data_IF_707702147767
#
_entry.id   IF_707702147767
#
_cell.length_a   1.000
_cell.length_b   1.000
_cell.length_c   1.000
_cell.angle_alpha   90.00
_cell.angle_beta   90.00
_cell.angle_gamma   90.00
#
_symmetry.space_group_name_H-M   'P 1'
#
loop_
_entity.id
_entity.type
_entity.pdbx_description
1 polymer ?
#
# COMPACT_ATOMS: atom_id res chain seq x y z
N UNK A 1 7.94 5.41 -21.13
CA UNK A 1 7.76 6.66 -20.63
C UNK A 1 6.51 6.73 -19.92
N UNK A 2 6.75 7.05 -18.82
CA UNK A 2 6.64 7.35 -17.52
C UNK A 2 5.52 9.42 -17.47
N UNK A 3 4.37 9.23 -17.68
CA UNK A 3 4.49 10.60 -17.47
C UNK A 3 4.59 11.11 -16.05
N UNK A 4 5.85 11.24 -15.82
CA UNK A 4 5.94 12.28 -14.61
C UNK A 4 5.78 14.02 -14.73
N UNK A 5 5.18 14.16 -13.86
CA UNK A 5 4.71 15.53 -13.28
C UNK A 5 3.99 16.21 -14.48
N UNK A 6 2.48 16.33 -15.18
CA UNK A 6 1.77 17.46 -15.85
C UNK A 6 0.82 18.09 -14.88
N UNK A 7 0.53 16.78 -13.65
CA UNK A 7 -0.12 17.50 -12.36
C UNK A 7 0.05 18.93 -11.96
N UNK A 8 1.10 19.33 -11.61
CA UNK A 8 1.62 20.59 -10.72
C UNK A 8 0.50 21.79 -11.62
N UNK A 9 0.93 21.73 -12.80
CA UNK A 9 1.40 22.89 -13.72
C UNK A 9 -0.58 23.27 -13.82
N UNK A 10 -0.98 22.07 -14.03
CA UNK A 10 -2.89 22.21 -14.14
C UNK A 10 -3.09 22.63 -12.96
N UNK A 11 -2.85 22.27 -11.70
CA UNK A 11 -3.15 22.53 -10.40
C UNK A 11 -3.29 24.35 -10.48
N UNK A 12 -1.77 24.55 -10.42
CA UNK A 12 -1.28 25.82 -10.20
C UNK A 12 -2.46 26.51 -11.05
N UNK A 13 -3.00 26.78 -12.41
CA UNK A 13 -3.39 27.08 -13.25
C UNK A 13 -5.12 27.04 -12.74
N UNK A 14 -5.91 26.31 -12.48
CA UNK A 14 -7.05 26.69 -11.54
C UNK A 14 -6.45 27.09 -10.12
N UNK A 15 -6.07 26.67 -9.71
CA UNK A 15 -5.45 27.96 -8.08
C UNK A 15 -5.68 29.22 -8.39
N UNK A 16 -4.86 29.61 -9.33
CA UNK A 16 -5.12 31.11 -9.85
C UNK A 16 -5.92 31.79 -10.16
N UNK A 17 -6.85 30.68 -11.20
CA UNK A 17 -8.25 30.97 -11.46
C UNK A 17 -9.62 31.23 -10.28
N UNK A 18 -9.07 30.14 -9.37
CA UNK A 18 -10.12 30.56 -8.37
C UNK A 18 -9.91 31.78 -7.56
N UNK A 19 -8.23 32.21 -7.34
CA UNK A 19 -8.42 33.18 -6.41
C UNK A 19 -8.31 33.25 -5.01
N UNK A 20 -7.55 31.43 -4.46
CA UNK A 20 -7.69 31.22 -3.18
C UNK A 20 -6.14 32.01 -2.80
N UNK A 21 -6.49 31.71 -1.58
CA UNK A 21 -4.89 32.30 -0.33
C UNK A 21 -4.36 31.22 -0.06
N UNK A 22 -3.11 31.10 0.34
CA UNK A 22 -2.08 29.89 0.65
C UNK A 22 -2.68 29.24 1.75
N UNK A 23 -3.48 30.72 2.39
CA UNK A 23 -4.38 29.59 3.77
C UNK A 23 -5.23 28.57 3.16
N UNK A 24 -6.39 29.35 2.57
CA UNK A 24 -7.24 28.40 1.91
C UNK A 24 -6.58 26.85 1.02
N UNK A 25 -5.80 27.10 0.36
CA UNK A 25 -4.38 26.23 -0.45
C UNK A 25 -4.33 25.04 0.81
N UNK A 26 -3.46 25.40 1.72
CA UNK A 26 -2.87 24.99 2.70
C UNK A 26 -3.96 23.63 3.88
N UNK A 27 -4.92 24.48 3.68
CA UNK A 27 -5.67 23.63 4.34
C UNK A 27 -7.00 22.62 3.75
N UNK A 28 -6.94 22.60 2.55
CA UNK A 28 -7.90 22.19 1.25
C UNK A 28 -6.42 20.56 1.26
N UNK A 29 -5.52 21.36 0.89
CA UNK A 29 -4.33 20.09 0.71
C UNK A 29 -4.56 19.02 2.39
N UNK A 30 -4.10 19.88 3.37
CA UNK A 30 -4.27 19.08 4.30
C UNK A 30 -5.09 18.01 4.86
N UNK A 31 -6.48 18.36 4.39
CA UNK A 31 -7.79 17.70 4.35
C UNK A 31 -7.45 16.79 3.14
N UNK A 32 -7.42 16.77 2.29
CA UNK A 32 -7.53 16.00 0.92
C UNK A 32 -6.38 14.79 1.75
N UNK A 33 -5.34 15.39 1.97
CA UNK A 33 -4.04 14.10 2.63
C UNK A 33 -4.86 13.82 3.48
N UNK A 34 -5.47 14.23 4.30
CA UNK A 34 -6.26 13.09 5.60
C UNK A 34 -7.21 12.43 5.25
N UNK A 35 -8.42 12.70 4.39
CA UNK A 35 -9.06 11.66 3.73
C UNK A 35 -8.81 11.07 2.45
N UNK A 36 -7.46 11.11 2.20
CA UNK A 36 -6.61 10.13 1.03
C UNK A 36 -5.87 9.00 2.07
N UNK A 37 -5.40 9.46 3.02
CA UNK A 37 -4.99 8.50 4.10
C UNK A 37 -5.62 7.35 5.06
N UNK A 38 -6.72 8.11 5.19
CA UNK A 38 -8.08 7.32 6.23
C UNK A 38 -8.54 6.29 4.92
N UNK A 39 -9.26 6.77 3.83
CA UNK A 39 -9.46 5.96 2.31
C UNK A 39 -8.17 4.94 2.41
N UNK A 40 -7.45 5.01 1.79
CA UNK A 40 -5.82 3.81 2.09
C UNK A 40 -5.94 2.94 2.88
N UNK A 41 -6.11 3.57 3.88
CA UNK A 41 -5.94 2.31 5.21
C UNK A 41 -7.08 2.20 5.78
N UNK A 42 -8.19 2.13 4.98
CA UNK A 42 -9.52 1.67 5.59
C UNK A 42 -9.48 0.57 4.15
N UNK A 43 -9.06 0.49 3.09
CA UNK A 43 -8.85 -0.69 1.89
C UNK A 43 -7.79 -1.34 2.95
N UNK A 44 -6.73 -1.07 2.62
CA UNK A 44 -5.95 -2.00 2.82
C UNK A 44 -5.59 -2.71 4.49
N UNK A 45 -6.00 -2.07 5.22
CA UNK A 45 -6.29 -3.00 6.27
C UNK A 45 -7.29 -3.76 6.53
N UNK A 46 -8.16 -3.90 5.65
CA UNK A 46 -9.45 -5.06 5.71
C UNK A 46 -9.08 -6.32 5.44
N UNK A 47 -9.88 -7.68 5.92
CA UNK A 47 -9.38 -8.33 5.01
C UNK A 47 -9.33 -8.79 4.08
N UNK A 48 -8.12 -9.54 3.48
CA UNK A 48 -8.00 -10.00 2.24
C UNK A 48 -7.47 -8.22 1.15
N UNK A 49 -7.29 -7.40 1.97
CA UNK A 49 -7.26 -6.22 1.78
C UNK A 49 -5.72 -6.04 1.31
N UNK A 50 -4.63 -6.81 1.60
CA UNK A 50 -3.21 -7.49 0.79
C UNK A 50 -3.32 -8.25 0.43
N UNK A 51 -4.05 -9.37 0.90
CA UNK A 51 -3.86 -10.82 -0.11
C UNK A 51 -4.22 -11.15 -1.22
N UNK A 52 -5.26 -10.26 -1.53
CA UNK A 52 -6.20 -10.86 -2.90
C UNK A 52 -5.59 -9.26 -3.85
N UNK A 53 -5.22 -8.32 -3.31
CA UNK A 53 -5.04 -7.03 -4.65
C UNK A 53 -3.14 -7.67 -4.67
N UNK A 54 -3.13 -8.04 -6.43
CA UNK A 54 -2.11 -8.45 -6.91
C UNK A 54 -1.08 -7.18 -7.28
N UNK A 55 -1.67 -6.11 -6.78
CA UNK A 55 -0.04 -4.82 -7.00
C UNK A 55 0.38 -4.93 -5.82
N UNK A 56 -0.12 -5.17 -4.66
CA UNK A 56 0.27 -4.76 -3.13
C UNK A 56 0.59 -6.17 -2.26
N UNK A 57 0.56 -7.71 -2.71
CA UNK A 57 0.12 -8.67 -2.07
C UNK A 57 1.86 -8.82 -1.96
N UNK A 58 2.24 -9.20 -0.39
CA UNK A 58 3.39 -9.66 -0.67
C UNK A 58 3.83 -10.68 -0.92
N UNK A 59 4.62 -11.37 -0.78
CA UNK A 59 5.29 -12.25 -1.78
C UNK A 59 6.51 -12.47 -0.73
N UNK A 60 6.77 -13.63 -0.79
CA UNK A 60 8.42 -14.05 -0.75
C UNK A 60 9.40 -13.58 -0.31
N UNK A 61 10.31 -13.14 -0.03
CA UNK A 61 11.46 -12.49 -0.20
C UNK A 61 12.26 -13.24 -1.08
N UNK A 62 13.26 -12.66 -2.01
CA UNK A 62 13.83 -13.29 -3.03
C UNK A 62 15.26 -14.35 -2.10
N UNK A 63 15.74 -13.85 -1.33
CA UNK A 63 16.13 -14.93 -0.23
C UNK A 63 15.66 -16.37 -0.08
N UNK A 64 14.35 -16.43 -0.36
CA UNK A 64 13.64 -17.37 -0.22
C UNK A 64 13.11 -18.21 -1.74
N UNK A 65 14.54 -17.68 -2.80
CA UNK A 65 13.94 -18.45 -4.19
C UNK A 65 14.53 -19.87 -4.44
N UNK A 66 15.35 -19.92 -3.15
CA UNK A 66 16.54 -21.13 -2.93
C UNK A 66 14.87 -22.11 -2.99
N UNK A 67 14.48 -22.35 -1.66
CA UNK A 67 13.38 -22.93 -1.84
C UNK A 67 12.63 -22.89 -2.47
N UNK A 68 11.91 -21.93 -3.11
CA UNK A 68 10.74 -22.22 -4.64
C UNK A 68 11.10 -22.64 -5.03
N UNK A 69 12.43 -22.35 -5.81
CA UNK A 69 12.98 -23.45 -7.20
C UNK A 69 12.92 -24.61 -7.06
N UNK A 70 13.34 -24.94 -5.86
CA UNK A 70 13.16 -26.47 -5.42
C UNK A 70 12.04 -27.31 -5.28
N UNK A 71 10.43 -26.58 -4.94
CA UNK A 71 9.69 -27.18 -4.66
C UNK A 71 9.02 -27.86 -5.54
N UNK A 72 9.37 -27.98 -6.82
CA UNK A 72 8.85 -28.92 -7.86
C UNK A 72 10.04 -30.19 -8.04
N UNK A 73 10.07 -30.35 -6.93
CA UNK A 73 10.77 -31.76 -6.73
C UNK A 73 9.94 -32.59 -6.13
N UNK A 74 9.76 -33.65 -6.70
CA UNK A 74 8.79 -34.59 -6.20
C UNK A 74 8.46 -35.35 -4.33
N UNK A 75 10.06 -35.31 -4.43
CA UNK A 75 10.05 -35.16 -2.59
C UNK A 75 9.47 -33.63 -1.78
N UNK A 76 9.66 -32.66 -2.31
CA UNK A 76 9.27 -31.56 -1.26
C UNK A 76 7.69 -31.59 -1.51
N UNK A 77 7.10 -32.27 -2.92
CA UNK A 77 5.59 -31.90 -2.83
C UNK A 77 5.30 -33.05 -2.51
N UNK A 78 5.59 -34.41 -2.42
CA UNK A 78 4.95 -35.32 -1.61
C UNK A 78 5.49 -35.04 -0.12
N UNK A 79 6.17 -34.15 0.34
CA UNK A 79 5.96 -33.49 1.68
C UNK A 79 4.69 -32.03 2.19
N UNK A 80 4.35 -31.82 1.08
CA UNK A 80 3.16 -31.04 0.87
C UNK A 80 4.03 -29.18 1.68
N UNK A 81 5.46 -29.31 1.13
CA UNK A 81 6.02 -27.84 1.35
C UNK A 81 5.36 -26.53 0.37
N UNK A 82 4.65 -26.93 -0.47
CA UNK A 82 3.80 -26.01 -1.23
C UNK A 82 2.40 -25.32 -0.53
N UNK A 83 1.72 -26.28 0.42
CA UNK A 83 1.06 -25.97 0.96
C UNK A 83 1.35 -24.47 2.19
N UNK A 84 2.53 -24.95 2.96
CA UNK A 84 3.12 -24.51 4.05
C UNK A 84 3.89 -23.12 3.55
N UNK A 85 4.12 -22.69 2.38
CA UNK A 85 4.62 -21.36 1.23
C UNK A 85 3.32 -20.97 1.28
N UNK A 86 2.68 -21.58 0.96
CA UNK A 86 1.08 -20.49 0.24
C UNK A 86 0.52 -20.33 1.83
N UNK A 87 0.52 -21.01 2.71
CA UNK A 87 0.15 -20.55 4.03
C UNK A 87 0.91 -19.31 4.84
N UNK A 88 2.33 -19.36 4.50
CA UNK A 88 3.55 -18.32 5.55
C UNK A 88 2.49 -16.94 3.85
N UNK A 89 2.50 -17.07 2.72
CA UNK A 89 2.28 -15.85 2.16
C UNK A 89 0.85 -15.35 2.71
N UNK A 90 0.26 -16.51 2.71
CA UNK A 90 -1.43 -15.94 3.49
C UNK A 90 -0.94 -15.17 5.01
N UNK A 91 -0.05 -15.64 5.73
CA UNK A 91 0.00 -15.17 7.37
C UNK A 91 0.66 -13.47 7.04
N UNK A 92 2.22 -13.28 6.54
CA UNK A 92 2.40 -12.13 6.02
C UNK A 92 1.67 -11.29 5.73
N UNK A 93 0.56 -11.46 4.81
CA UNK A 93 -0.77 -10.45 4.41
C UNK A 93 -1.23 -10.26 5.05
N UNK A 94 -2.06 -11.13 5.77
CA UNK A 94 -2.87 -10.92 7.39
C UNK A 94 -2.21 -10.09 8.31
N UNK A 95 -0.53 -10.45 8.43
CA UNK A 95 -0.14 -9.31 9.26
C UNK A 95 -0.07 -8.15 8.83
N UNK A 96 0.48 -7.69 7.47
CA UNK A 96 0.43 -6.30 7.41
C UNK A 96 -0.93 -5.67 7.19
N UNK A 97 -2.30 -6.42 6.63
CA UNK A 97 -3.61 -6.00 7.04
C UNK A 97 -3.30 -5.53 8.24
N UNK A 98 -3.32 -6.31 9.47
CA UNK A 98 -3.33 -5.75 11.19
C UNK A 98 -2.41 -4.39 11.19
N UNK A 99 -1.21 -4.71 10.67
CA UNK A 99 -0.61 -3.38 10.59
C UNK A 99 -0.97 -2.47 10.24
N UNK A 100 -1.67 -2.71 9.00
CA UNK A 100 -1.97 -0.81 8.37
C UNK A 100 -2.93 -0.30 8.80
N UNK A 101 -3.30 -1.16 10.09
CA UNK A 101 -4.45 -0.22 10.51
C UNK A 101 -3.62 0.90 11.59
N UNK A 102 -2.85 0.73 12.01
CA UNK A 102 -1.97 2.04 12.76
C UNK A 102 -1.30 3.06 11.84
N UNK A 103 -1.50 2.84 10.44
CA UNK A 103 -0.81 4.04 10.27
C UNK A 103 -1.81 4.98 10.01
N UNK A 104 -2.95 5.49 9.94
CA UNK A 104 -3.81 6.63 9.88
C UNK A 104 -3.15 7.54 10.68
N UNK A 105 -3.05 7.16 12.30
CA UNK A 105 -2.38 8.25 13.14
C UNK A 105 -0.67 8.83 12.90
N UNK A 106 -0.21 7.91 12.23
CA UNK A 106 1.47 8.35 12.17
C UNK A 106 1.21 9.16 10.80
N UNK A 107 0.36 9.36 9.98
CA UNK A 107 0.24 10.32 8.36
C UNK A 107 -0.54 11.49 9.17
N UNK A 108 -1.25 11.49 9.94
CA UNK A 108 -2.17 12.78 10.70
C UNK A 108 -1.14 13.84 11.39
N UNK A 109 -0.18 13.43 12.19
CA UNK A 109 0.42 13.70 12.64
C UNK A 109 1.75 14.22 11.58
N UNK A 110 2.39 13.75 10.59
CA UNK A 110 3.05 14.22 9.73
C UNK A 110 2.02 15.23 8.61
N UNK A 111 0.94 15.43 8.36
CA UNK A 111 -0.03 16.16 7.83
C UNK A 111 0.03 17.49 8.64
N UNK A 112 -0.17 17.38 10.06
CA UNK A 112 -0.43 18.61 11.00
C UNK A 112 0.61 19.42 11.02
N UNK A 113 1.64 18.94 11.52
CA UNK A 113 2.85 19.12 11.28
C UNK A 113 3.54 20.44 10.83
#
# INVERSE_FOLDING_TARGET
>A
MIPLFYSCEEADEIIENLGLTDLEINAGLKEALTIATDTAVSIVSKVDGYYKDEIIKILLPPEADIIVDNLNTPLLQGLGFDQLIEDVIFKINRAAEDAATEAAPIFWGAITD
#
